data_IF_772235669203
#
_entry.id   IF_772235669203
#
_cell.length_a   1.000
_cell.length_b   1.000
_cell.length_c   1.000
_cell.angle_alpha   90.00
_cell.angle_beta   90.00
_cell.angle_gamma   90.00
#
_symmetry.space_group_name_H-M   'P 1'
#
loop_
_entity.id
_entity.type
_entity.pdbx_description
1 polymer ?
#
# COMPACT_ATOMS: atom_id res chain seq x y z
N UNK A 1 -13.42 -17.31 1.47
CA UNK A 1 -12.59 -16.87 0.31
C UNK A 1 -11.29 -18.13 0.40
N UNK A 2 -11.12 -19.09 -0.28
CA UNK A 2 -10.01 -19.63 -0.04
C UNK A 2 -8.39 -18.95 -0.37
N UNK A 3 -7.91 -18.20 -0.29
CA UNK A 3 -6.51 -17.63 -1.16
C UNK A 3 -5.62 -19.19 -1.14
N UNK A 4 -5.82 -20.28 -1.05
CA UNK A 4 -4.57 -21.71 -1.08
C UNK A 4 -4.29 -21.52 -2.57
N UNK A 5 -4.76 -20.61 -3.59
CA UNK A 5 -4.63 -21.12 -4.86
C UNK A 5 -3.83 -19.60 -5.68
N UNK A 6 -3.73 -18.75 -4.92
CA UNK A 6 -3.23 -17.32 -5.87
C UNK A 6 -1.79 -17.38 -5.49
N UNK A 7 -0.78 -17.55 -6.52
CA UNK A 7 0.43 -17.61 -6.18
C UNK A 7 1.05 -16.16 -6.76
N UNK A 8 2.37 -15.71 -6.14
CA UNK A 8 3.11 -14.55 -6.55
C UNK A 8 2.83 -14.23 -8.05
N UNK A 9 2.59 -12.93 -8.45
CA UNK A 9 2.48 -12.16 -9.66
C UNK A 9 4.33 -11.99 -9.76
N UNK A 10 4.01 -11.73 -11.45
CA UNK A 10 5.77 -11.10 -12.06
C UNK A 10 5.92 -9.61 -11.36
N UNK A 11 4.81 -9.06 -10.66
CA UNK A 11 4.65 -7.91 -10.69
C UNK A 11 5.26 -8.23 -8.87
N UNK A 12 4.54 -9.48 -8.25
CA UNK A 12 5.23 -9.05 -6.81
C UNK A 12 6.68 -9.41 -6.81
N UNK A 13 6.77 -10.66 -7.65
CA UNK A 13 8.12 -10.73 -7.58
C UNK A 13 9.11 -9.41 -7.45
N UNK A 14 8.61 -8.41 -8.66
CA UNK A 14 9.28 -7.65 -9.25
C UNK A 14 9.34 -6.53 -8.15
N UNK A 15 8.57 -6.17 -7.52
CA UNK A 15 8.51 -5.26 -6.29
C UNK A 15 9.21 -5.91 -5.14
N UNK A 16 9.41 -7.05 -5.05
CA UNK A 16 10.35 -7.39 -4.07
C UNK A 16 11.99 -7.52 -4.52
N UNK A 17 12.22 -6.78 -5.58
CA UNK A 17 13.42 -6.52 -5.46
C UNK A 17 13.88 -4.66 -5.27
N UNK A 18 12.33 -4.32 -5.15
CA UNK A 18 12.99 -2.85 -4.71
C UNK A 18 13.27 -2.58 -3.53
N UNK A 19 14.09 -1.38 -3.32
CA UNK A 19 14.93 -1.03 -1.77
C UNK A 19 13.61 -0.65 -0.92
N UNK A 20 12.60 -1.44 -1.07
CA UNK A 20 11.22 -0.87 0.14
C UNK A 20 11.58 -1.11 1.44
N UNK A 21 11.51 -0.76 2.76
CA UNK A 21 11.23 -1.04 3.97
C UNK A 21 9.72 -1.02 4.62
N UNK A 22 9.12 -0.39 4.05
CA UNK A 22 7.58 -0.76 4.44
C UNK A 22 6.65 -0.64 3.06
N UNK A 23 5.48 -1.40 3.69
CA UNK A 23 4.37 -1.31 2.81
C UNK A 23 3.20 -0.81 3.35
N UNK A 24 1.67 -0.52 3.37
CA UNK A 24 0.88 -0.63 3.25
C UNK A 24 -0.35 -1.23 2.52
N UNK A 25 -1.05 -1.78 3.07
CA UNK A 25 -1.85 -2.84 1.93
C UNK A 25 -2.85 -3.10 2.77
N UNK A 26 -4.12 -2.85 1.81
CA UNK A 26 -5.64 -3.64 1.87
C UNK A 26 -6.06 -5.07 2.03
N UNK A 27 -5.08 -5.43 1.39
CA UNK A 27 -5.23 -7.23 1.29
C UNK A 27 -5.08 -7.87 2.70
N UNK A 28 -5.64 -8.84 2.51
CA UNK A 28 -6.02 -9.88 3.76
C UNK A 28 -5.05 -10.50 3.45
N UNK A 29 -4.46 -11.50 2.43
CA UNK A 29 -3.88 -12.39 1.89
C UNK A 29 -1.85 -12.11 2.30
N UNK A 30 -1.64 -13.57 2.41
CA UNK A 30 -0.03 -13.41 2.66
C UNK A 30 1.05 -13.38 1.25
N UNK A 31 0.18 -13.04 -0.13
CA UNK A 31 0.88 -12.80 -0.82
C UNK A 31 2.50 -11.78 -0.89
N UNK A 32 2.19 -10.77 -0.51
CA UNK A 32 3.34 -10.06 -0.12
C UNK A 32 4.07 -10.72 0.80
N UNK A 33 3.91 -11.27 1.81
CA UNK A 33 4.70 -12.25 2.74
C UNK A 33 5.39 -12.97 2.08
N UNK A 34 4.81 -14.29 1.63
CA UNK A 34 5.48 -15.13 0.73
C UNK A 34 6.66 -14.62 -0.39
N UNK A 35 6.17 -13.74 -1.17
CA UNK A 35 7.20 -12.38 -2.22
C UNK A 35 8.22 -12.37 -1.36
N UNK A 36 8.09 -11.63 -0.01
CA UNK A 36 9.49 -10.94 -0.07
C UNK A 36 10.34 -11.89 1.22
N UNK A 37 9.67 -12.82 1.78
CA UNK A 37 10.52 -13.82 2.17
C UNK A 37 11.59 -14.88 1.09
N UNK A 38 10.42 -15.14 0.14
CA UNK A 38 11.37 -15.85 -0.86
C UNK A 38 12.49 -14.74 -1.65
N UNK A 39 12.26 -13.68 -1.33
CA UNK A 39 13.35 -13.24 -2.37
C UNK A 39 14.51 -12.48 -0.82
N UNK A 40 14.37 -12.86 0.12
CA UNK A 40 15.88 -13.45 1.06
C UNK A 40 15.24 -12.64 2.47
N UNK A 41 13.80 -11.62 2.36
CA UNK A 41 13.69 -10.77 3.49
C UNK A 41 13.43 -10.61 4.04
N UNK A 42 13.48 -10.58 5.32
CA UNK A 42 12.96 -10.74 6.98
C UNK A 42 11.77 -9.80 6.92
N UNK A 43 10.72 -10.51 7.04
CA UNK A 43 9.14 -9.84 6.89
C UNK A 43 8.30 -9.87 8.10
N UNK A 44 7.86 -8.14 8.64
CA UNK A 44 7.19 -8.17 10.31
C UNK A 44 5.76 -7.68 9.11
N UNK A 45 5.09 -8.57 9.97
CA UNK A 45 3.32 -7.98 9.66
C UNK A 45 2.83 -7.20 10.65
N UNK A 46 2.58 -6.13 10.50
CA UNK A 46 1.99 -5.24 11.25
C UNK A 46 0.06 -4.79 11.08
N UNK A 47 -0.51 -5.66 11.83
CA UNK A 47 -2.06 -6.02 12.16
C UNK A 47 -2.65 -4.75 13.21
N UNK A 48 -1.82 -4.62 14.26
CA UNK A 48 -2.31 -3.69 15.26
C UNK A 48 -1.35 -2.73 16.00
N UNK A 49 -1.97 -1.62 16.34
CA UNK A 49 -1.05 -0.42 17.12
C UNK A 49 0.25 -1.17 17.73
N UNK A 50 -0.48 -2.04 18.61
CA UNK A 50 0.44 -2.57 19.85
C UNK A 50 2.31 -3.56 19.00
N UNK A 51 1.71 -3.46 17.68
CA UNK A 51 3.02 -4.13 17.05
C UNK A 51 4.02 -3.20 16.40
N UNK A 52 3.24 -1.78 15.89
CA UNK A 52 4.72 -1.14 15.68
C UNK A 52 5.63 -0.65 16.66
N UNK A 53 5.63 -0.57 17.82
CA UNK A 53 7.56 -0.02 18.42
C UNK A 53 8.26 -1.72 17.69
N UNK A 54 7.50 -2.54 17.67
CA UNK A 54 8.50 -3.73 17.46
C UNK A 54 8.61 -4.29 15.88
N UNK A 55 8.51 -3.04 14.66
CA UNK A 55 9.08 -3.15 13.34
C UNK A 55 10.10 -3.13 13.40
N UNK A 56 10.73 -3.78 12.14
CA UNK A 56 11.94 -4.10 11.77
C UNK A 56 12.66 -2.43 11.21
N UNK A 57 13.89 -2.67 11.60
CA UNK A 57 14.77 -1.16 11.30
C UNK A 57 15.49 -1.59 10.25
N UNK A 58 16.01 -3.21 9.86
CA UNK A 58 17.53 -3.71 9.26
C UNK A 58 17.22 -3.35 7.74
N UNK A 59 18.36 -3.38 6.51
CA UNK A 59 18.19 -3.31 5.48
C UNK A 59 17.72 -4.43 4.50
N UNK A 60 17.41 -5.51 5.41
CA UNK A 60 16.72 -6.18 4.57
C UNK A 60 15.57 -6.45 5.34
N UNK A 61 14.92 -5.37 5.75
CA UNK A 61 13.41 -5.83 6.57
C UNK A 61 12.70 -5.15 6.12
N UNK A 62 11.39 -5.51 5.96
CA UNK A 62 10.07 -5.29 4.88
C UNK A 62 9.08 -4.96 5.95
N UNK A 63 8.28 -4.45 6.15
CA UNK A 63 7.07 -4.25 7.47
C UNK A 63 5.93 -4.08 6.33
N UNK A 64 5.27 -4.32 6.93
CA UNK A 64 3.72 -4.69 5.56
C UNK A 64 2.82 -4.70 6.91
N UNK A 65 2.22 -3.44 6.73
CA UNK A 65 1.31 -2.98 7.67
C UNK A 65 -0.31 -3.07 6.71
N UNK A 66 -0.70 -4.18 7.34
CA UNK A 66 -1.85 -4.83 6.62
C UNK A 66 -3.19 -3.94 7.63
N UNK A 67 -4.04 -2.70 6.74
CA UNK A 67 -4.67 -1.89 7.10
C UNK A 67 -5.85 -2.48 7.76
N UNK A 68 -6.31 -3.81 7.07
CA UNK A 68 -7.36 -4.16 7.31
C UNK A 68 -8.26 -5.29 8.33
N UNK A 69 -5.84 -5.67 8.66
CA UNK A 69 -6.16 -7.11 9.58
C UNK A 69 -5.62 -8.31 8.55
N UNK A 70 -5.54 -9.81 8.76
CA UNK A 70 -5.08 -10.75 8.24
C UNK A 70 -5.62 -12.17 8.48
N UNK A 71 -5.75 -12.64 7.29
CA UNK A 71 -6.66 -13.52 7.29
C UNK A 71 -6.65 -15.01 8.59
N UNK A 72 -5.27 -14.74 8.73
CA UNK A 72 -4.17 -15.69 9.68
C UNK A 72 -4.36 -15.35 10.76
N UNK A 73 -5.11 -13.95 11.13
CA UNK A 73 -5.70 -13.58 12.61
C UNK A 73 -7.20 -12.62 12.58
N UNK A 74 -7.88 -13.55 12.31
CA UNK A 74 -9.77 -13.06 12.20
C UNK A 74 -9.72 -11.98 12.96
N UNK A 75 -9.57 -12.07 14.40
CA UNK A 75 -9.55 -10.59 15.61
C UNK A 75 -9.27 -9.91 14.97
N UNK A 76 -8.13 -9.51 13.86
CA UNK A 76 -7.85 -7.91 13.49
C UNK A 76 -8.35 -7.62 12.63
N UNK A 77 -9.49 -8.87 11.74
CA UNK A 77 -10.45 -7.99 10.25
C UNK A 77 -11.19 -6.99 10.85
N UNK A 78 -11.08 -5.95 9.83
CA UNK A 78 -12.18 -4.71 9.54
C UNK A 78 -12.93 -5.23 8.26
N UNK A 79 -13.89 -5.28 8.52
CA UNK A 79 -15.14 -6.27 7.66
C UNK A 79 -16.94 -5.49 7.74
N UNK A 80 -16.69 -5.50 8.95
CA UNK A 80 -18.21 -4.33 9.13
C UNK A 80 -18.07 -2.93 9.08
N UNK A 81 -18.93 -2.44 8.91
CA UNK A 81 -19.35 -0.71 8.82
C UNK A 81 -19.25 -0.07 10.16
N UNK A 82 -19.30 -0.92 11.01
CA UNK A 82 -19.13 -0.02 12.63
C UNK A 82 -17.69 -0.20 13.31
N UNK A 83 -16.60 -1.57 12.37
CA UNK A 83 -15.53 -1.73 12.70
C UNK A 83 -14.66 -0.36 11.53
N UNK A 84 -15.33 0.02 10.25
CA UNK A 84 -14.71 1.00 9.71
C UNK A 84 -14.67 2.87 10.24
N UNK A 85 -16.18 2.76 10.67
CA UNK A 85 -16.38 3.56 11.37
C UNK A 85 -15.63 4.46 12.41
N UNK A 86 -15.27 2.99 13.33
CA UNK A 86 -14.14 3.38 14.55
C UNK A 86 -12.71 3.37 14.63
N UNK A 87 -12.27 3.15 13.34
CA UNK A 87 -10.90 2.83 12.61
C UNK A 87 -10.17 3.87 13.22
N UNK A 88 -10.24 5.00 12.72
CA UNK A 88 -9.66 5.99 12.94
C UNK A 88 -9.32 5.85 14.64
N UNK A 89 -10.19 5.88 15.82
CA UNK A 89 -9.83 5.87 17.01
C UNK A 89 -9.37 3.90 17.42
N UNK A 90 -9.87 3.82 16.62
CA UNK A 90 -9.33 1.98 17.27
C UNK A 90 -7.97 1.92 17.09
N UNK A 91 -7.19 2.89 15.78
CA UNK A 91 -5.98 2.66 14.90
C UNK A 91 -5.24 3.98 15.14
N UNK A 92 -5.02 4.27 16.39
CA UNK A 92 -4.69 6.28 16.44
C UNK A 92 -3.06 6.24 16.07
N UNK A 93 -2.34 4.71 15.99
CA UNK A 93 -0.55 4.90 15.75
C UNK A 93 -0.31 4.36 14.43
N UNK A 94 -1.39 3.56 14.08
CA UNK A 94 -1.30 3.36 12.19
C UNK A 94 -1.97 4.46 11.51
N UNK A 95 -2.60 5.36 12.25
CA UNK A 95 -2.42 6.40 11.08
C UNK A 95 -1.87 7.63 11.85
N UNK A 96 -0.89 7.39 12.53
CA UNK A 96 0.18 8.73 12.50
C UNK A 96 1.34 7.91 12.07
N UNK A 97 0.99 6.94 12.11
CA UNK A 97 2.32 6.30 10.80
C UNK A 97 1.96 6.85 9.71
N UNK A 98 1.21 6.35 9.00
CA UNK A 98 0.74 6.54 7.83
C UNK A 98 0.85 8.32 6.93
N UNK A 99 0.40 8.71 8.23
CA UNK A 99 0.30 10.48 8.02
C UNK A 99 1.77 11.23 8.18
N UNK A 100 2.60 10.08 9.05
CA UNK A 100 3.61 10.64 9.12
C UNK A 100 4.53 9.73 8.09
N UNK A 101 4.50 9.25 7.06
CA UNK A 101 5.03 8.60 5.81
C UNK A 101 4.67 9.62 4.59
N UNK A 102 3.22 9.54 4.46
CA UNK A 102 3.01 10.54 3.76
C UNK A 102 3.38 12.05 3.47
N UNK A 103 4.15 12.37 5.21
CA UNK A 103 4.62 13.98 4.96
C UNK A 103 6.05 13.91 4.61
N UNK A 104 7.11 12.70 4.67
CA UNK A 104 8.28 12.47 4.85
C UNK A 104 8.92 11.49 3.47
N UNK A 105 7.85 10.44 2.86
CA UNK A 105 8.26 9.74 2.25
C UNK A 105 7.84 9.61 0.60
N UNK A 106 7.87 9.80 -0.52
CA UNK A 106 7.50 9.64 -1.51
C UNK A 106 6.54 8.01 -2.05
N UNK A 107 5.63 8.11 -1.36
CA UNK A 107 4.35 7.16 -2.14
C UNK A 107 4.45 6.60 -3.14
N UNK A 108 4.10 5.26 -3.61
CA UNK A 108 3.83 4.77 -4.90
C UNK A 108 2.28 4.04 -4.28
N UNK A 109 1.39 4.44 -4.75
CA UNK A 109 0.26 3.42 -4.94
C UNK A 109 -0.24 2.86 -5.84
N UNK A 110 -0.40 1.39 -6.04
CA UNK A 110 -0.51 0.43 -6.80
C UNK A 110 -1.81 -0.28 -6.44
N UNK A 111 -2.06 -0.65 -7.99
CA UNK A 111 -3.56 -1.86 -7.67
C UNK A 111 -4.70 -1.29 -6.62
N UNK A 112 -4.97 0.02 -6.29
CA UNK A 112 -5.32 0.76 -5.68
C UNK A 112 -6.76 1.03 -6.14
N UNK A 113 -8.00 0.35 -6.10
CA UNK A 113 -9.30 0.51 -6.24
C UNK A 113 -10.10 1.77 -5.91
N UNK A 114 -10.53 3.08 -6.44
CA UNK A 114 -10.99 4.36 -5.87
C UNK A 114 -12.46 3.26 -5.66
N UNK A 115 -12.89 2.28 -5.77
CA UNK A 115 -14.00 1.39 -5.31
C UNK A 115 -13.93 0.88 -3.46
N UNK A 116 -12.87 1.45 -2.83
CA UNK A 116 -12.38 1.27 -1.50
C UNK A 116 -13.07 2.79 -1.13
N UNK A 117 -14.54 3.05 -0.66
CA UNK A 117 -14.34 4.35 -0.52
C UNK A 117 -13.78 4.74 1.30
N UNK A 118 -13.65 3.86 2.28
CA UNK A 118 -12.90 3.97 3.26
C UNK A 118 -11.62 4.44 3.04
N UNK A 119 -11.01 3.55 2.42
CA UNK A 119 -9.22 4.20 2.30
C UNK A 119 -9.28 5.29 1.28
N UNK A 120 -10.11 5.61 0.82
CA UNK A 120 -10.61 7.18 0.08
C UNK A 120 -11.02 8.20 0.62
N UNK A 121 -11.78 7.99 1.65
CA UNK A 121 -11.78 9.30 2.88
C UNK A 121 -11.19 9.52 4.00
N UNK A 122 -9.77 7.94 4.38
CA UNK A 122 -9.13 8.34 4.78
C UNK A 122 -8.35 8.90 4.34
N UNK A 123 -7.61 8.58 3.33
CA UNK A 123 -6.66 9.46 2.35
C UNK A 123 -7.06 11.34 2.20
N UNK A 124 -8.37 11.25 1.88
CA UNK A 124 -8.69 12.38 1.95
C UNK A 124 -8.24 12.90 3.46
N UNK A 125 -8.73 12.51 4.57
CA UNK A 125 -8.76 13.53 5.57
C UNK A 125 -7.57 13.47 6.43
N UNK A 126 -6.34 12.37 5.81
CA UNK A 126 -4.98 12.38 6.39
C UNK A 126 -4.45 13.97 5.36
N UNK A 127 -4.75 13.83 3.89
CA UNK A 127 -3.75 14.54 3.17
C UNK A 127 -4.14 16.34 3.64
N UNK A 128 -5.98 16.46 3.95
CA UNK A 128 -6.39 18.09 4.11
C UNK A 128 -5.83 18.11 6.01
N UNK A 129 -5.17 17.01 6.88
CA UNK A 129 -4.61 17.43 7.65
C UNK A 129 -3.13 18.00 7.38
N UNK A 130 -2.50 18.02 6.51
CA UNK A 130 -1.75 18.11 5.82
C UNK A 130 -1.34 19.91 5.33
N UNK A 131 -2.36 19.48 5.27
CA UNK A 131 -2.77 21.25 4.37
C UNK A 131 -1.79 21.70 3.15
N UNK A 132 -1.35 20.54 2.22
CA UNK A 132 -0.87 20.51 1.12
C UNK A 132 1.22 20.77 1.29
N UNK A 133 1.11 20.08 2.32
CA UNK A 133 2.79 20.01 3.10
C UNK A 133 3.28 18.42 3.01
N UNK A 134 2.03 17.73 2.04
CA UNK A 134 2.80 16.02 1.77
C UNK A 134 3.68 16.07 0.54
N UNK A 135 4.26 15.19 0.79
CA UNK A 135 5.42 14.98 -0.75
C UNK A 135 4.72 14.43 -1.74
N UNK A 136 5.15 14.91 -2.65
CA UNK A 136 4.20 14.33 -4.34
C UNK A 136 4.16 12.56 -4.14
N UNK A 137 3.02 12.28 -4.21
CA UNK A 137 2.91 10.70 -5.00
C UNK A 137 2.99 10.87 -6.19
N UNK A 138 2.99 9.22 -5.91
CA UNK A 138 2.95 8.55 -7.75
C UNK A 138 1.37 7.40 -7.96
N UNK A 139 1.54 6.89 -8.81
CA UNK A 139 0.09 6.08 -8.60
C UNK A 139 -0.13 5.51 -10.19
N UNK A 140 -0.24 3.92 -10.01
CA UNK A 140 -0.47 3.10 -11.07
C UNK A 140 -1.98 2.61 -10.95
N UNK A 141 -2.74 3.38 -11.64
CA UNK A 141 -4.43 2.89 -11.53
C UNK A 141 -5.11 2.46 -12.82
N UNK A 142 -5.57 1.66 -12.89
CA UNK A 142 -6.65 1.41 -13.67
C UNK A 142 -7.75 1.30 -13.70
N UNK A 143 -9.14 1.66 -14.81
CA UNK A 143 -9.99 2.15 -14.48
C UNK A 143 -10.47 3.40 -14.28
N UNK A 144 -9.48 4.67 -14.25
CA UNK A 144 -9.79 5.98 -14.21
C UNK A 144 -11.06 6.87 -14.33
N UNK A 145 -12.16 7.11 -14.35
CA UNK A 145 -12.84 8.25 -14.81
C UNK A 145 -12.17 9.66 -14.84
N UNK A 146 -12.18 10.28 -15.82
CA UNK A 146 -11.66 12.08 -15.91
C UNK A 146 -11.64 12.58 -14.75
N UNK A 147 -12.55 12.47 -13.68
CA UNK A 147 -13.10 13.30 -12.83
C UNK A 147 -11.71 12.54 -11.21
N UNK A 148 -11.93 11.61 -11.48
CA UNK A 148 -10.90 10.77 -10.90
C UNK A 148 -9.47 10.90 -10.70
N UNK A 149 -9.00 10.79 -11.85
CA UNK A 149 -7.71 11.54 -12.33
C UNK A 149 -7.59 12.72 -12.20
N UNK A 150 -8.07 13.49 -12.46
CA UNK A 150 -8.28 15.03 -12.02
C UNK A 150 -8.06 15.35 -10.28
N UNK A 151 -8.64 14.65 -9.14
CA UNK A 151 -8.71 14.79 -8.05
C UNK A 151 -7.81 14.47 -7.81
N UNK A 152 -7.12 13.63 -7.95
CA UNK A 152 -5.77 12.79 -7.63
C UNK A 152 -4.46 13.82 -7.98
N UNK A 153 -4.82 14.60 -9.62
CA UNK A 153 -3.44 15.22 -9.65
C UNK A 153 -3.56 16.68 -9.22
N UNK A 154 -4.82 16.96 -9.02
CA UNK A 154 -5.11 19.04 -8.43
C UNK A 154 -4.84 18.40 -6.83
N UNK A 155 -5.93 18.15 -6.56
CA UNK A 155 -6.18 18.07 -4.69
C UNK A 155 -5.04 17.45 -4.09
N UNK A 156 -4.61 16.18 -4.08
CA UNK A 156 -4.13 14.84 -3.66
C UNK A 156 -2.36 15.19 -3.97
N UNK A 157 -2.30 15.82 -5.19
CA UNK A 157 -1.08 15.79 -5.34
C UNK A 157 0.18 14.65 -5.73
N UNK A 158 -1.27 13.58 -6.23
CA UNK A 158 -0.38 12.31 -6.93
C UNK A 158 -0.52 12.08 -8.59
N UNK A 159 0.55 12.07 -8.74
CA UNK A 159 0.75 12.04 -10.41
C UNK A 159 0.57 10.46 -10.85
N UNK A 160 -0.36 10.41 -12.01
CA UNK A 160 -0.40 8.96 -12.76
C UNK A 160 0.47 8.61 -13.48
N UNK A 161 0.94 7.66 -13.35
CA UNK A 161 2.06 6.62 -14.07
C UNK A 161 1.36 6.33 -14.77
N UNK A 162 1.23 6.79 -16.15
CA UNK A 162 0.32 6.13 -17.34
C UNK A 162 1.35 4.32 -18.02
N UNK A 163 0.95 3.64 -17.54
CA UNK A 163 1.37 2.20 -18.06
C UNK A 163 0.59 1.80 -19.09
N UNK A 164 1.80 1.73 -20.06
CA UNK A 164 0.86 0.93 -21.89
C UNK A 164 -0.29 -0.31 -21.87
N UNK A 165 -1.12 0.39 -22.38
CA UNK A 165 -2.72 -0.62 -22.43
C UNK A 165 -2.39 -1.77 -23.07
N UNK A 166 -1.79 -2.61 -23.55
CA UNK A 166 -1.01 -3.91 -24.36
C UNK A 166 -0.27 -4.88 -23.80
N UNK A 167 -0.86 -4.55 -22.20
CA UNK A 167 -0.04 -5.76 -21.72
C UNK A 167 -1.49 -5.94 -20.21
N UNK A 168 -1.71 -7.39 -20.10
CA UNK A 168 -2.31 -7.87 -18.04
C UNK A 168 -1.52 -6.63 -17.33
N UNK A 169 -2.11 -6.13 -16.75
CA UNK A 169 -1.80 -5.32 -15.42
C UNK A 169 -0.58 -5.51 -14.59
N UNK A 170 -0.89 -7.15 -14.21
CA UNK A 170 0.09 -7.87 -13.43
C UNK A 170 1.62 -7.25 -14.30
N UNK A 171 1.76 -7.71 -16.01
CA UNK A 171 2.71 -7.21 -15.93
C UNK A 171 3.42 -6.15 -16.36
N UNK A 172 2.33 -5.01 -16.56
CA UNK A 172 2.37 -3.61 -16.80
C UNK A 172 3.47 -2.88 -15.27
N UNK A 173 2.62 -4.00 -14.12
CA UNK A 173 3.84 -3.46 -12.94
C UNK A 173 4.84 -4.36 -12.62
N UNK A 174 5.21 -5.44 -12.87
CA UNK A 174 5.79 -6.14 -13.03
C UNK A 174 7.58 -5.13 -13.84
N UNK A 175 6.90 -4.54 -15.17
CA UNK A 175 7.91 -3.85 -15.68
C UNK A 175 8.63 -2.27 -15.39
N UNK A 176 7.29 -1.93 -14.63
CA UNK A 176 7.32 -0.53 -13.50
C UNK A 176 8.21 -0.76 -12.65
N UNK A 177 8.70 -1.77 -12.06
CA UNK A 177 9.14 -2.15 -11.03
C UNK A 177 10.77 -2.26 -11.02
N UNK A 178 10.68 -2.94 -12.07
CA UNK A 178 12.19 -3.33 -12.89
C UNK A 178 12.61 -2.36 -14.01
N UNK A 179 11.89 -1.54 -13.39
CA UNK A 179 12.69 0.10 -14.21
C UNK A 179 13.44 0.89 -12.81
N UNK A 180 12.34 0.81 -11.94
CA UNK A 180 12.27 1.64 -10.57
C UNK A 180 13.74 1.00 -10.18
N UNK A 181 13.80 -0.21 -10.25
CA UNK A 181 15.19 -1.07 -9.43
C UNK A 181 16.68 -0.65 -10.01
N UNK A 182 16.38 0.02 -11.44
CA UNK A 182 17.34 0.06 -12.05
C UNK A 182 17.55 1.67 -12.08
N UNK A 183 17.31 2.42 -11.77
CA UNK A 183 17.09 3.93 -11.49
C UNK A 183 17.58 4.34 -10.02
N UNK A 184 17.37 3.38 -9.38
CA UNK A 184 18.05 3.17 -7.88
C UNK A 184 19.19 3.10 -7.83
N UNK A 185 19.87 4.19 -8.49
CA UNK A 185 21.35 4.17 -8.23
C UNK A 185 21.90 5.70 -7.84
#
# INVERSE_FOLDING_TARGET
>A
MDTSKVSPSAAHRALAQLPVSLIFTANYDDLLKETFERAGKRVNIVTRDSYIPFMGRGEDEVNIIKLYGDLRQPDTLVLARQQFEAYLGDRPQTIKLLETELARSTALYIGWSHSDPFFSLILGQLLDRMQGFERRGYATLFNLTQSQAQDLEERKKIRLLSLSPERDEAAQLAVLFELLSKVGC
#
